data_IF_884282505788
#
_entry.id   IF_884282505788
#
_cell.length_a   1.000
_cell.length_b   1.000
_cell.length_c   1.000
_cell.angle_alpha   90.00
_cell.angle_beta   90.00
_cell.angle_gamma   90.00
#
_symmetry.space_group_name_H-M   'P 1'
#
loop_
_entity.id
_entity.type
_entity.pdbx_description
1 polymer ?
#
# COMPACT_ATOMS: atom_id res chain seq x y z
N UNK A 1 -9.09 -9.32 -18.05
CA UNK A 1 -8.22 -8.99 -17.07
C UNK A 1 -7.07 -7.92 -17.06
N UNK A 2 -7.09 -7.16 -16.22
CA UNK A 2 -6.03 -6.09 -16.53
C UNK A 2 -4.68 -6.85 -15.83
N UNK A 3 -4.18 -6.51 -17.11
CA UNK A 3 -2.51 -7.26 -16.89
C UNK A 3 -1.37 -6.13 -15.92
N UNK A 4 -2.34 -5.42 -15.53
CA UNK A 4 -2.35 -4.72 -14.13
C UNK A 4 -2.28 -4.83 -12.98
N UNK A 5 -0.80 -4.97 -12.16
CA UNK A 5 -1.09 -4.83 -10.86
C UNK A 5 -1.01 -4.10 -9.57
N UNK A 6 -1.65 -3.13 -9.24
CA UNK A 6 -1.93 -1.93 -8.56
C UNK A 6 -1.71 -2.39 -7.37
N UNK A 7 -0.70 -1.76 -6.77
CA UNK A 7 -0.45 -1.43 -5.11
C UNK A 7 -0.54 0.05 -4.86
N UNK A 8 -1.55 0.12 -3.52
CA UNK A 8 -1.93 1.34 -2.78
C UNK A 8 -0.88 1.44 -1.57
N UNK A 9 0.24 2.68 -1.77
CA UNK A 9 1.03 2.89 -0.30
C UNK A 9 0.32 3.47 0.70
N UNK A 10 -0.17 2.90 1.52
CA UNK A 10 -1.02 3.84 2.60
C UNK A 10 -0.48 4.07 3.96
N UNK A 11 -0.43 5.65 4.68
CA UNK A 11 0.36 5.42 5.91
C UNK A 11 -0.15 6.89 6.59
N UNK A 12 0.22 7.51 7.14
CA UNK A 12 0.16 8.94 8.59
C UNK A 12 0.61 9.75 7.24
N UNK A 13 0.15 11.04 7.46
CA UNK A 13 0.26 12.47 6.74
C UNK A 13 -0.15 13.45 7.57
N UNK A 14 -0.87 13.37 7.78
CA UNK A 14 -1.49 14.34 8.98
C UNK A 14 -0.33 14.60 10.20
N UNK A 15 0.03 15.89 10.40
CA UNK A 15 0.56 16.31 11.50
C UNK A 15 2.46 15.69 11.02
N UNK A 16 2.66 15.40 9.95
CA UNK A 16 3.82 14.51 9.15
C UNK A 16 4.42 15.69 8.92
N UNK A 17 6.05 15.75 8.55
CA UNK A 17 6.81 16.86 7.63
C UNK A 17 6.69 15.96 5.86
N UNK A 18 6.97 16.78 4.75
CA UNK A 18 6.35 16.27 4.02
C UNK A 18 7.39 15.04 3.52
N UNK A 19 8.82 15.00 4.03
CA UNK A 19 9.65 13.95 3.50
C UNK A 19 9.27 12.46 4.84
N UNK A 20 8.53 12.58 5.59
CA UNK A 20 8.26 12.07 6.73
C UNK A 20 6.74 10.89 5.70
N UNK A 21 6.31 12.21 4.72
CA UNK A 21 4.97 11.28 4.64
C UNK A 21 5.53 10.59 2.97
N UNK A 22 6.66 11.17 2.38
CA UNK A 22 6.64 10.82 0.61
C UNK A 22 8.09 9.90 0.64
N UNK A 23 9.15 10.02 1.46
CA UNK A 23 10.18 9.30 1.30
C UNK A 23 10.31 8.15 1.12
N UNK A 24 9.15 7.26 2.01
CA UNK A 24 9.23 5.99 2.26
C UNK A 24 8.87 5.11 1.07
N UNK A 25 8.23 6.25 0.38
CA UNK A 25 6.86 6.23 -0.43
C UNK A 25 7.75 5.65 -1.42
N UNK A 26 8.30 6.79 -2.13
CA UNK A 26 9.26 7.08 -3.28
C UNK A 26 9.93 6.06 -3.08
N UNK A 27 11.05 5.27 -2.06
CA UNK A 27 11.73 4.19 -1.81
C UNK A 27 11.15 2.83 -2.44
N UNK A 28 9.83 2.78 -1.57
CA UNK A 28 9.62 1.37 -1.97
C UNK A 28 9.17 1.44 -3.28
N UNK A 29 8.02 2.13 -3.98
CA UNK A 29 7.95 2.50 -5.40
C UNK A 29 9.50 1.78 -6.43
N UNK A 30 10.08 2.85 -6.17
CA UNK A 30 11.47 2.87 -6.64
C UNK A 30 11.71 1.34 -6.66
N UNK A 31 11.91 0.91 -5.65
CA UNK A 31 12.29 -0.58 -5.30
C UNK A 31 11.44 -1.43 -6.08
N UNK A 32 9.78 -1.48 -5.76
CA UNK A 32 9.31 -2.58 -6.30
C UNK A 32 9.34 -2.42 -8.17
N UNK A 33 9.52 -1.18 -8.63
CA UNK A 33 9.06 -1.20 -9.89
C UNK A 33 10.41 -1.13 -10.84
N UNK A 34 11.57 -1.29 -9.74
CA UNK A 34 12.99 -1.81 -10.93
C UNK A 34 13.13 -3.42 -10.28
N UNK A 35 12.89 -4.12 -9.35
CA UNK A 35 12.22 -5.65 -9.58
C UNK A 35 11.22 -5.88 -9.92
N UNK A 36 10.35 -5.79 -10.43
CA UNK A 36 9.51 -6.09 -11.36
C UNK A 36 10.26 -5.42 -13.10
N UNK A 37 11.03 -5.21 -13.37
CA UNK A 37 11.79 -5.14 -14.28
C UNK A 37 12.98 -5.62 -14.84
N UNK A 38 13.09 -6.12 -13.10
CA UNK A 38 14.40 -7.71 -13.50
C UNK A 38 14.30 -8.33 -13.58
N UNK A 39 12.81 -8.70 -13.02
CA UNK A 39 12.61 -10.39 -12.84
C UNK A 39 11.78 -10.58 -13.45
N UNK A 40 11.48 -10.47 -15.16
CA UNK A 40 10.76 -10.88 -16.06
C UNK A 40 9.12 -11.59 -15.64
N UNK A 41 8.63 -10.81 -15.22
CA UNK A 41 7.11 -10.90 -14.66
C UNK A 41 5.96 -11.62 -15.89
N UNK A 42 5.60 -12.30 -15.02
CA UNK A 42 4.00 -12.72 -16.05
C UNK A 42 3.01 -11.55 -15.89
N UNK A 43 3.05 -10.61 -14.61
CA UNK A 43 2.35 -9.20 -15.03
C UNK A 43 3.13 -8.50 -15.67
N UNK A 44 2.32 -7.74 -16.46
CA UNK A 44 3.00 -6.92 -17.68
C UNK A 44 3.03 -5.37 -16.95
N UNK A 45 2.46 -5.25 -16.11
CA UNK A 45 3.00 -3.80 -15.70
C UNK A 45 2.53 -3.74 -14.18
N UNK A 46 3.19 -3.20 -13.41
CA UNK A 46 2.98 -2.66 -11.64
C UNK A 46 2.46 -1.08 -11.41
N UNK A 47 1.17 -0.70 -11.16
CA UNK A 47 0.94 0.53 -10.85
C UNK A 47 1.41 1.01 -9.36
N UNK A 48 2.17 1.93 -8.87
CA UNK A 48 2.27 2.45 -7.41
C UNK A 48 1.45 3.16 -7.32
N UNK A 49 0.14 3.50 -6.27
CA UNK A 49 -0.45 4.77 -5.82
C UNK A 49 0.59 5.11 -4.91
N UNK A 50 0.85 6.44 -5.37
CA UNK A 50 1.42 7.32 -4.06
C UNK A 50 0.94 8.37 -3.72
N UNK A 51 -0.42 8.27 -2.46
CA UNK A 51 -1.67 9.59 -2.78
C UNK A 51 -0.99 10.68 -2.21
N UNK A 52 0.53 11.08 -2.14
CA UNK A 52 0.98 12.27 -1.89
C UNK A 52 1.73 13.13 -3.13
N UNK A 53 1.62 12.38 -4.40
CA UNK A 53 1.17 12.86 -5.87
C UNK A 53 0.08 13.62 -5.75
N UNK A 54 -1.05 13.14 -5.16
CA UNK A 54 -2.05 14.01 -5.89
C UNK A 54 -2.41 15.11 -4.39
N UNK A 55 -1.92 15.10 -3.44
CA UNK A 55 -1.74 16.61 -2.50
C UNK A 55 -0.10 17.32 -2.34
N UNK A 56 -0.08 17.50 -3.85
CA UNK A 56 0.36 18.93 -4.11
C UNK A 56 0.11 20.20 -3.27
N UNK A 57 0.86 20.70 -2.16
CA UNK A 57 -0.03 22.16 -1.45
C UNK A 57 0.01 22.99 -2.29
N UNK A 58 0.72 23.09 -3.51
CA UNK A 58 0.67 24.21 -4.39
C UNK A 58 -0.41 23.82 -5.30
N UNK A 59 -0.72 22.90 -5.49
CA UNK A 59 -1.40 22.51 -6.83
C UNK A 59 -2.39 21.51 -6.32
N UNK A 60 -3.30 21.38 -5.72
CA UNK A 60 -4.03 20.54 -4.76
C UNK A 60 -5.69 20.20 -6.03
N UNK A 61 -5.28 19.09 -6.40
CA UNK A 61 -6.00 18.75 -7.17
C UNK A 61 -7.32 18.73 -6.31
N UNK A 62 -7.84 18.85 -5.25
CA UNK A 62 -9.21 18.25 -4.40
C UNK A 62 -9.16 19.54 -3.67
N UNK A 63 -10.41 19.77 -4.09
CA UNK A 63 -10.92 21.20 -3.12
C UNK A 63 -11.46 20.91 -1.80
N UNK A 64 -12.06 19.91 -1.85
CA UNK A 64 -12.25 19.22 -0.01
C UNK A 64 -11.53 18.02 0.14
N UNK A 65 -11.63 17.45 1.78
CA UNK A 65 -11.44 16.26 2.22
C UNK A 65 -12.33 15.15 1.84
N UNK A 66 -13.09 15.81 1.38
CA UNK A 66 -14.38 14.77 1.35
C UNK A 66 -13.50 13.87 0.11
N UNK A 67 -13.32 15.27 -1.34
CA UNK A 67 -13.19 14.50 -2.87
C UNK A 67 -11.89 13.33 -1.92
N UNK A 68 -10.49 13.90 -1.35
CA UNK A 68 -9.76 13.51 -0.80
C UNK A 68 -10.17 12.22 -0.50
N UNK A 69 -10.81 11.74 0.59
CA UNK A 69 -11.61 10.81 1.53
C UNK A 69 -12.04 9.96 0.52
N UNK A 70 -13.09 10.10 -0.57
CA UNK A 70 -13.48 9.41 -1.60
C UNK A 70 -12.44 8.89 -2.49
N UNK A 71 -10.96 9.95 -2.97
CA UNK A 71 -10.47 9.17 -3.61
C UNK A 71 -9.36 8.14 -3.68
N UNK A 72 -8.85 8.12 -2.37
CA UNK A 72 -8.48 7.42 -1.80
C UNK A 72 -8.69 6.38 -1.48
N UNK A 73 -9.75 6.01 -1.10
CA UNK A 73 -10.86 4.85 -0.62
C UNK A 73 -11.25 4.33 -2.16
N UNK A 74 -11.07 5.13 -3.18
CA UNK A 74 -11.72 4.47 -4.31
C UNK A 74 -10.24 3.36 -4.54
N UNK A 75 -9.17 4.31 -4.54
CA UNK A 75 -7.89 3.66 -4.98
C UNK A 75 -7.58 2.62 -4.15
N UNK A 76 -8.08 2.12 -2.81
CA UNK A 76 -7.76 1.20 -1.97
C UNK A 76 -8.43 -0.19 -2.52
N UNK A 77 -9.70 0.30 -2.66
CA UNK A 77 -10.96 -0.75 -3.10
C UNK A 77 -10.63 -1.13 -4.73
N UNK A 78 -9.82 -0.79 -5.63
CA UNK A 78 -9.56 -1.02 -6.86
C UNK A 78 -8.14 -1.25 -6.88
N UNK A 79 -6.99 -1.67 -5.82
CA UNK A 79 -5.78 -1.78 -5.77
C UNK A 79 -5.75 -3.45 -5.01
N UNK A 80 -4.80 -4.51 -5.52
CA UNK A 80 -4.67 -5.46 -5.61
C UNK A 80 -3.30 -5.94 -3.98
N UNK A 81 -3.02 -4.98 -3.84
CA UNK A 81 -2.28 -4.89 -2.65
C UNK A 81 -2.42 -3.49 -1.77
N UNK A 82 -2.62 -3.48 -0.87
CA UNK A 82 -2.01 -2.55 -0.27
C UNK A 82 -0.60 -2.42 1.28
N UNK A 83 0.18 -1.63 1.09
CA UNK A 83 1.13 -1.88 1.99
C UNK A 83 0.94 0.00 2.35
N UNK A 84 1.40 -0.42 3.96
CA UNK A 84 0.93 0.19 5.21
C UNK A 84 2.61 0.23 5.84
N UNK A 85 2.94 1.96 6.02
CA UNK A 85 3.55 2.39 6.91
C UNK A 85 3.23 2.72 8.10
N UNK A 86 3.97 1.98 9.47
CA UNK A 86 3.76 2.10 10.42
C UNK A 86 4.16 3.42 11.13
N UNK A 87 4.37 4.20 10.06
CA UNK A 87 4.76 5.76 10.83
C UNK A 87 4.40 6.47 11.64
N UNK A 88 2.81 6.32 11.77
CA UNK A 88 1.39 6.72 12.23
C UNK A 88 0.70 6.12 12.87
N UNK A 89 0.78 5.08 13.77
CA UNK A 89 -0.41 3.66 14.07
C UNK A 89 -1.28 4.55 14.70
N UNK A 90 -1.37 5.59 14.79
CA UNK A 90 -2.50 6.19 15.68
C UNK A 90 -3.64 7.12 14.42
N UNK A 91 -3.21 6.99 13.39
CA UNK A 91 -3.87 7.18 12.07
C UNK A 91 -5.43 6.47 11.82
N UNK A 92 -6.60 8.18 11.45
CA UNK A 92 -7.32 7.58 11.42
C UNK A 92 -7.43 6.87 9.88
N UNK A 93 -7.45 7.94 8.90
CA UNK A 93 -6.98 7.51 7.94
C UNK A 93 -6.59 6.12 7.07
N UNK A 94 -5.37 6.17 7.73
CA UNK A 94 -4.75 4.90 7.67
C UNK A 94 -5.72 3.38 8.29
N UNK A 95 -5.93 3.53 9.79
CA UNK A 95 -6.88 2.80 9.93
C UNK A 95 -8.29 2.57 8.97
N UNK A 96 -9.14 3.23 8.93
CA UNK A 96 -9.67 2.97 7.77
C UNK A 96 -9.35 2.68 6.28
N UNK A 97 -8.53 2.80 5.82
CA UNK A 97 -7.84 1.98 4.62
C UNK A 97 -7.50 0.61 4.86
N UNK A 98 -6.93 0.22 5.85
CA UNK A 98 -6.70 -1.08 6.22
C UNK A 98 -8.13 -1.41 6.08
N UNK A 99 -9.24 -1.10 6.82
CA UNK A 99 -10.57 -1.98 6.83
C UNK A 99 -10.99 -2.02 5.76
N UNK A 100 -11.17 -0.96 4.70
CA UNK A 100 -11.94 -1.37 3.52
C UNK A 100 -11.02 -1.78 3.10
N UNK A 101 -9.71 -2.32 2.87
CA UNK A 101 -8.49 -3.53 2.00
C UNK A 101 -9.27 -5.10 2.39
N UNK A 102 -9.18 -5.15 3.99
CA UNK A 102 -9.99 -6.05 4.41
C UNK A 102 -10.83 -6.62 4.15
N UNK A 103 -12.42 -5.77 4.04
CA UNK A 103 -13.61 -6.25 3.63
C UNK A 103 -13.84 -6.36 2.42
N UNK A 104 -12.44 -5.63 1.40
CA UNK A 104 -12.50 -6.20 -0.16
C UNK A 104 -12.07 -7.41 -0.33
N UNK A 105 -11.47 -7.71 0.49
CA UNK A 105 -10.19 -8.72 0.39
C UNK A 105 -8.94 -8.78 0.06
N UNK A 106 -8.58 -7.60 0.14
CA UNK A 106 -7.32 -7.23 -0.42
C UNK A 106 -6.30 -7.07 0.16
N UNK A 107 -5.50 -8.00 0.29
CA UNK A 107 -3.75 -7.77 1.36
C UNK A 107 -3.32 -7.10 1.65
N UNK A 108 -2.99 -6.89 2.78
CA UNK A 108 -2.31 -5.69 3.55
C UNK A 108 -1.40 -6.17 4.55
N UNK A 109 -0.11 -5.34 3.65
CA UNK A 109 1.17 -5.80 4.43
C UNK A 109 1.66 -4.17 5.26
N UNK A 110 2.49 -4.31 6.35
CA UNK A 110 2.50 -3.23 7.04
C UNK A 110 4.20 -3.29 7.40
N UNK A 111 4.46 -2.54 7.20
CA UNK A 111 6.34 -2.11 7.64
C UNK A 111 5.98 -1.19 8.71
N UNK A 112 6.79 -1.77 9.79
CA UNK A 112 7.49 -1.09 10.77
C UNK A 112 8.25 -1.25 11.44
N UNK A 113 9.35 -0.60 10.63
CA UNK A 113 10.83 -0.77 10.98
C UNK A 113 11.13 0.02 12.42
N UNK A 114 10.63 0.52 13.05
CA UNK A 114 10.40 1.19 14.46
C UNK A 114 10.15 0.68 15.48
N UNK A 115 9.55 -0.64 14.79
CA UNK A 115 8.93 -1.45 16.06
C UNK A 115 7.85 -0.71 17.04
N UNK A 116 6.68 -0.12 16.27
CA UNK A 116 5.64 0.80 16.97
C UNK A 116 5.04 -0.03 17.81
N UNK A 117 3.88 0.05 18.28
CA UNK A 117 2.88 -0.58 19.02
C UNK A 117 1.79 -0.57 18.06
N UNK A 118 1.40 -0.99 17.23
CA UNK A 118 0.60 -1.53 16.47
C UNK A 118 -1.22 -1.95 17.25
N UNK A 119 -2.52 -1.05 16.99
CA UNK A 119 -3.58 -1.39 17.50
C UNK A 119 -3.67 -3.08 16.96
N UNK A 120 -4.63 -3.41 18.07
CA UNK A 120 -4.52 -5.69 17.52
C UNK A 120 -5.97 -5.82 16.19
N UNK A 121 -6.23 -4.32 15.88
CA UNK A 121 -7.11 -4.67 14.69
C UNK A 121 -6.30 -4.54 13.47
N UNK A 122 -5.35 -3.62 13.30
CA UNK A 122 -3.89 -3.21 12.58
C UNK A 122 -3.60 -5.05 12.39
N UNK A 123 -2.97 -5.22 13.54
CA UNK A 123 -2.24 -6.68 13.45
C UNK A 123 -3.60 -8.01 12.59
N UNK A 124 -4.96 -7.98 13.29
CA UNK A 124 -5.56 -8.72 12.40
C UNK A 124 -6.09 -8.94 11.80
N UNK A 125 -6.01 -7.66 10.58
CA UNK A 125 -6.75 -6.97 9.38
C UNK A 125 -5.49 -7.14 8.14
N UNK A 126 -4.26 -7.72 8.97
CA UNK A 126 -2.83 -7.90 8.09
C UNK A 126 -2.27 -9.11 7.67
N UNK A 127 -2.00 -9.47 6.43
CA UNK A 127 -1.51 -10.60 6.11
C UNK A 127 -0.02 -10.66 6.89
N UNK A 128 0.99 -9.62 6.91
CA UNK A 128 1.88 -9.79 7.39
C UNK A 128 2.94 -8.65 7.32
N UNK A 129 3.66 -8.44 8.56
CA UNK A 129 4.46 -7.46 9.19
C UNK A 129 5.68 -7.75 8.87
N UNK A 130 6.88 -6.31 8.40
CA UNK A 130 7.53 -6.64 8.21
C UNK A 130 8.49 -5.81 8.89
N UNK A 131 9.62 -5.81 9.88
CA UNK A 131 10.48 -4.72 10.16
C UNK A 131 11.11 -4.23 9.26
N UNK A 132 11.63 -4.62 8.07
CA UNK A 132 12.64 -3.94 7.19
C UNK A 132 12.00 -3.62 6.01
N UNK A 133 12.39 -2.85 5.16
CA UNK A 133 12.14 -2.49 3.97
C UNK A 133 12.37 -3.31 2.71
N UNK A 134 13.63 -3.93 2.82
CA UNK A 134 14.01 -4.62 1.97
C UNK A 134 13.28 -5.92 1.80
N UNK A 135 13.05 -6.52 2.59
CA UNK A 135 12.31 -7.98 3.33
C UNK A 135 10.79 -7.48 2.45
N UNK A 136 10.70 -6.32 3.25
CA UNK A 136 9.03 -6.40 2.46
C UNK A 136 8.54 -5.73 0.82
N UNK A 137 9.97 -5.42 0.20
CA UNK A 137 10.06 -5.11 -1.06
C UNK A 137 9.96 -6.35 -1.78
N UNK A 138 11.26 -7.65 -1.18
CA UNK A 138 11.50 -8.63 -1.85
C UNK A 138 10.45 -9.54 -1.82
N UNK A 139 9.82 -9.25 -0.65
CA UNK A 139 8.33 -10.33 -0.44
C UNK A 139 7.61 -10.10 -1.62
N UNK A 140 7.08 -8.45 -1.92
CA UNK A 140 6.16 -8.35 -2.58
C UNK A 140 6.33 -8.64 -4.19
N UNK A 141 7.77 -8.83 -4.61
CA UNK A 141 8.20 -8.97 -5.83
C UNK A 141 8.23 -10.53 -5.92
N UNK A 142 8.54 -11.47 -4.86
CA UNK A 142 8.77 -12.90 -5.66
C UNK A 142 7.02 -13.49 -5.11
N UNK A 143 6.30 -12.98 -4.35
CA UNK A 143 5.31 -13.83 -3.94
C UNK A 143 4.20 -13.23 -4.50
N UNK A 144 3.92 -11.71 -4.81
CA UNK A 144 2.56 -11.08 -5.40
C UNK A 144 2.65 -10.73 -6.89
N UNK A 145 4.67 -10.28 -7.12
CA UNK A 145 4.31 -9.94 -8.47
C UNK A 145 5.07 -10.74 -9.90
N UNK A 146 5.80 -11.89 -9.37
CA UNK A 146 6.43 -13.07 -9.73
C UNK A 146 4.81 -14.45 -10.05
N UNK A 147 3.64 -14.20 -9.10
CA UNK A 147 2.76 -14.80 -8.95
C UNK A 147 1.49 -13.94 -9.66
N UNK A 148 0.56 -15.31 -10.88
CA UNK A 148 -0.36 -14.66 -11.23
C UNK A 148 -1.33 -14.42 -10.01
N UNK A 149 -1.44 -13.02 -10.20
CA UNK A 149 -2.79 -12.30 -8.89
C UNK A 149 -4.30 -12.96 -8.71
N UNK A 150 -4.22 -13.32 -9.52
CA UNK A 150 -5.64 -14.20 -9.98
C UNK A 150 -5.67 -15.28 -9.03
N UNK A 151 -4.44 -15.84 -8.78
CA UNK A 151 -3.94 -16.91 -7.83
C UNK A 151 -3.68 -16.63 -6.14
N UNK A 152 -3.32 -15.60 -6.26
CA UNK A 152 -3.28 -15.06 -4.82
C UNK A 152 -5.03 -14.16 -4.26
N UNK A 153 -5.72 -13.67 -4.92
CA UNK A 153 -6.92 -13.40 -4.96
C UNK A 153 -7.81 -14.68 -4.47
N UNK A 154 -7.69 -15.76 -4.88
CA UNK A 154 -8.27 -16.88 -4.89
C UNK A 154 -7.92 -17.80 -4.33
N UNK A 155 -6.95 -17.16 -3.19
CA UNK A 155 -6.31 -17.64 -1.79
C UNK A 155 -6.75 -17.08 -0.78
N UNK A 156 -6.66 -15.68 -1.15
CA UNK A 156 -7.16 -14.80 0.24
C UNK A 156 -9.01 -15.25 0.28
N UNK A 157 -9.53 -15.02 -0.94
CA UNK A 157 -10.74 -15.45 -0.73
C UNK A 157 -11.26 -16.95 -0.26
N UNK A 158 -10.49 -17.82 0.27
CA UNK A 158 -10.50 -19.26 0.62
C UNK A 158 -10.39 -19.53 2.34
N UNK A 159 -9.36 -18.06 2.65
CA UNK A 159 -9.21 -18.01 4.49
C UNK A 159 -10.48 -17.10 5.02
#
# INVERSE_FOLDING_TARGET
>A
MSDVFQIYLAGGMQDLSFEEQNNWRERVCRSIITRHRMLNPRIKEVNVINPVDYYNFQDALHDTEKEVMRFDTNFVRNSDLVVVNANDPKSIGTSMEIAIAYEHHIPVLILNTKNKSLHSWWIEMSDKIFDDEEKLCTYIADFYITMNHTSVRSWVQMQ
#
